data_IF_938323331151
#
_entry.id   IF_938323331151
#
_cell.length_a   1.000
_cell.length_b   1.000
_cell.length_c   1.000
_cell.angle_alpha   90.00
_cell.angle_beta   90.00
_cell.angle_gamma   90.00
#
_symmetry.space_group_name_H-M   'P 1'
#
loop_
_entity.id
_entity.type
_entity.pdbx_description
1 polymer ?
#
# COMPACT_ATOMS: atom_id res chain seq x y z
N UNK A 1 7.30 -48.41 -5.22
CA UNK A 1 6.59 -47.67 -4.24
C UNK A 1 5.67 -48.06 -3.65
N UNK A 2 5.24 -48.20 -1.94
CA UNK A 2 4.08 -48.46 -0.96
C UNK A 2 3.34 -47.72 -1.51
N UNK A 3 1.83 -48.38 -1.66
CA UNK A 3 0.81 -47.42 -1.70
C UNK A 3 0.55 -46.10 -0.54
N UNK A 4 1.45 -45.89 0.53
CA UNK A 4 1.33 -45.02 1.26
C UNK A 4 1.94 -43.81 0.90
N UNK A 5 3.26 -44.31 0.26
CA UNK A 5 3.88 -42.87 -0.18
C UNK A 5 3.36 -42.63 -1.54
N UNK A 6 2.68 -43.20 -2.11
CA UNK A 6 2.05 -42.78 -3.39
C UNK A 6 0.58 -41.98 -3.40
N UNK A 7 0.06 -42.30 -2.21
CA UNK A 7 -0.76 -41.57 -1.57
C UNK A 7 -0.58 -40.03 -1.21
N UNK A 8 0.51 -40.05 -0.23
CA UNK A 8 0.92 -38.85 0.02
C UNK A 8 1.35 -38.13 -1.29
N UNK A 9 2.15 -38.43 -2.32
CA UNK A 9 2.45 -38.10 -3.22
C UNK A 9 1.15 -37.51 -4.22
N UNK A 10 0.50 -38.16 -4.82
CA UNK A 10 -0.97 -37.52 -5.15
C UNK A 10 -1.56 -36.60 -4.07
N UNK A 11 -1.20 -36.71 -2.94
CA UNK A 11 -2.19 -35.29 -1.56
C UNK A 11 -1.33 -33.98 -2.35
N UNK A 12 -0.13 -34.51 -1.92
CA UNK A 12 0.85 -33.23 -2.25
C UNK A 12 0.48 -32.63 -3.56
N UNK A 13 0.72 -33.40 -4.58
CA UNK A 13 0.06 -32.75 -6.07
C UNK A 13 -1.12 -32.33 -6.35
N UNK A 14 -1.94 -32.60 -5.84
CA UNK A 14 -3.21 -31.89 -5.46
C UNK A 14 -3.55 -30.86 -5.01
N UNK A 15 -2.59 -30.68 -3.26
CA UNK A 15 -2.25 -29.77 -2.91
C UNK A 15 -1.50 -28.01 -4.05
N UNK A 16 -0.51 -28.83 -4.08
CA UNK A 16 0.22 -27.94 -5.20
C UNK A 16 -0.61 -27.33 -6.70
N UNK A 17 -1.08 -28.02 -7.10
CA UNK A 17 -2.65 -27.45 -7.77
C UNK A 17 -3.37 -26.92 -7.49
N UNK A 18 -3.87 -26.83 -6.48
CA UNK A 18 -4.76 -25.85 -5.44
C UNK A 18 -4.06 -24.52 -5.13
N UNK A 19 -2.78 -25.01 -4.62
CA UNK A 19 -2.20 -23.55 -4.30
C UNK A 19 -1.67 -22.77 -5.67
N UNK A 20 -1.53 -23.26 -6.97
CA UNK A 20 -1.38 -22.97 -7.99
C UNK A 20 -2.39 -22.12 -8.45
N UNK A 21 -3.80 -22.36 -8.30
CA UNK A 21 -4.99 -21.80 -8.40
C UNK A 21 -5.47 -20.87 -7.31
N UNK A 22 -5.29 -20.95 -6.71
CA UNK A 22 -5.32 -20.11 -5.62
C UNK A 22 -4.45 -18.89 -5.51
N UNK A 23 -3.05 -18.98 -5.92
CA UNK A 23 -2.25 -17.66 -6.02
C UNK A 23 -2.83 -17.42 -7.46
N UNK A 24 -3.12 -18.05 -8.77
CA UNK A 24 -3.48 -17.03 -10.04
C UNK A 24 -4.82 -16.63 -9.18
N UNK A 25 -5.46 -16.22 -8.91
CA UNK A 25 -6.76 -15.82 -8.51
C UNK A 25 -6.47 -14.74 -7.51
N UNK A 26 -5.43 -15.01 -6.81
CA UNK A 26 -4.92 -13.65 -5.49
C UNK A 26 -4.37 -12.73 -6.44
N UNK A 27 -3.76 -12.98 -7.61
CA UNK A 27 -2.92 -12.09 -8.34
C UNK A 27 -3.92 -11.22 -9.14
N UNK A 28 -5.37 -11.81 -9.60
CA UNK A 28 -6.27 -10.73 -10.17
C UNK A 28 -7.27 -9.90 -9.30
N UNK A 29 -7.37 -10.12 -8.08
CA UNK A 29 -8.36 -9.92 -7.66
C UNK A 29 -8.45 -8.60 -6.37
N UNK A 30 -7.10 -8.28 -6.73
CA UNK A 30 -6.50 -7.13 -5.99
C UNK A 30 -6.22 -7.33 -4.33
N UNK A 31 -5.59 -6.83 -3.99
CA UNK A 31 -4.67 -6.48 -2.65
C UNK A 31 -5.77 -7.25 -1.31
N UNK A 32 -6.38 -5.97 -0.78
CA UNK A 32 -7.80 -6.47 0.13
C UNK A 32 -8.10 -7.80 -0.19
N UNK A 33 -8.53 -8.00 -1.41
CA UNK A 33 -9.57 -9.35 -1.29
C UNK A 33 -8.76 -10.24 -1.65
N UNK A 34 -7.34 -10.41 -1.92
CA UNK A 34 -6.91 -11.38 -2.22
C UNK A 34 -6.44 -11.72 -0.16
N UNK A 35 -5.87 -10.79 0.24
CA UNK A 35 -5.67 -10.67 1.62
C UNK A 35 -6.88 -11.45 2.54
N UNK A 36 -7.84 -11.21 2.41
CA UNK A 36 -8.95 -11.71 2.70
C UNK A 36 -9.17 -13.05 2.39
N UNK A 37 -9.00 -13.76 1.10
CA UNK A 37 -9.20 -15.01 0.77
C UNK A 37 -8.06 -15.87 1.44
N UNK A 38 -6.83 -14.97 1.54
CA UNK A 38 -5.88 -15.87 2.38
C UNK A 38 -5.75 -16.51 3.93
N UNK A 39 -6.85 -15.13 4.09
CA UNK A 39 -6.93 -15.29 5.77
C UNK A 39 -8.00 -16.20 6.23
N UNK A 40 -8.94 -16.21 5.34
CA UNK A 40 -9.98 -16.72 5.99
C UNK A 40 -9.82 -18.66 6.17
N UNK A 41 -10.89 -19.21 7.04
CA UNK A 41 -11.09 -20.19 7.54
C UNK A 41 -10.75 -21.49 6.68
N UNK A 42 -11.25 -21.64 5.19
CA UNK A 42 -11.14 -22.14 4.10
C UNK A 42 -9.69 -22.29 3.84
N UNK A 43 -8.48 -21.03 3.58
CA UNK A 43 -7.67 -20.70 3.03
C UNK A 43 -6.65 -21.26 4.66
N UNK A 44 -7.01 -21.10 5.70
CA UNK A 44 -6.41 -21.80 7.00
C UNK A 44 -6.39 -23.37 7.12
N UNK A 45 -7.42 -23.82 6.95
CA UNK A 45 -7.42 -25.02 6.75
C UNK A 45 -6.71 -26.00 5.85
N UNK A 46 -6.47 -25.00 4.31
CA UNK A 46 -5.65 -25.34 3.60
C UNK A 46 -4.16 -25.78 3.96
N UNK A 47 -3.69 -24.16 4.58
CA UNK A 47 -2.77 -24.18 4.83
C UNK A 47 -1.94 -25.30 5.92
N UNK A 48 -2.84 -25.44 6.96
CA UNK A 48 -2.62 -26.67 8.05
C UNK A 48 -2.66 -28.07 7.22
N UNK A 49 -3.57 -28.35 6.19
CA UNK A 49 -2.68 -29.37 5.57
C UNK A 49 -2.00 -29.71 4.31
N UNK A 50 -0.98 -28.51 3.96
CA UNK A 50 -0.29 -28.22 3.23
C UNK A 50 0.68 -28.56 3.95
N UNK A 51 1.48 -28.05 5.39
CA UNK A 51 2.26 -28.13 5.95
C UNK A 51 2.00 -29.22 6.58
N UNK A 52 1.15 -30.38 6.82
CA UNK A 52 0.83 -31.41 7.18
C UNK A 52 1.70 -32.55 5.99
N UNK A 53 1.30 -32.30 4.75
CA UNK A 53 1.73 -32.55 4.10
C UNK A 53 3.37 -32.56 3.48
N UNK A 54 3.96 -31.65 4.14
CA UNK A 54 5.46 -31.37 3.83
C UNK A 54 6.05 -31.99 4.81
N UNK A 55 5.66 -31.75 6.22
CA UNK A 55 5.74 -32.84 7.34
C UNK A 55 5.95 -34.13 6.69
N UNK A 56 4.75 -34.96 6.56
CA UNK A 56 5.02 -36.20 6.30
C UNK A 56 5.65 -36.66 5.01
N UNK A 57 6.11 -35.42 4.45
CA UNK A 57 6.95 -35.93 3.41
C UNK A 57 8.24 -36.62 3.97
N UNK A 58 9.42 -36.23 5.38
CA UNK A 58 9.96 -36.17 5.76
C UNK A 58 9.85 -37.87 6.30
N UNK A 59 9.18 -37.79 6.68
CA UNK A 59 8.80 -39.27 7.40
C UNK A 59 8.99 -40.58 6.07
N UNK A 60 8.00 -39.96 5.17
CA UNK A 60 7.66 -40.68 3.93
C UNK A 60 9.20 -41.18 3.34
N UNK A 61 9.45 -40.27 3.04
CA UNK A 61 10.55 -40.22 1.57
C UNK A 61 11.72 -40.16 2.79
N UNK A 62 12.69 -40.67 3.17
CA UNK A 62 14.13 -40.85 3.32
C UNK A 62 14.96 -39.88 3.09
N UNK A 63 15.06 -39.76 1.01
CA UNK A 63 15.55 -39.34 0.31
C UNK A 63 15.57 -37.73 0.79
N UNK A 64 14.46 -37.63 1.31
CA UNK A 64 14.34 -35.65 1.46
C UNK A 64 15.20 -35.33 2.40
N UNK A 65 15.68 -36.07 3.91
CA UNK A 65 16.46 -35.93 5.05
C UNK A 65 18.19 -35.84 4.18
N UNK A 66 18.19 -37.45 3.55
CA UNK A 66 19.32 -37.45 3.36
C UNK A 66 19.78 -36.26 1.74
N UNK A 67 19.44 -36.20 1.39
CA UNK A 67 19.89 -35.32 0.21
C UNK A 67 19.78 -33.38 0.79
N UNK A 68 20.80 -33.37 1.05
CA UNK A 68 21.00 -31.32 1.36
C UNK A 68 19.85 -30.39 0.96
N UNK A 69 20.01 -30.56 -0.47
CA UNK A 69 19.09 -29.98 -1.24
C UNK A 69 17.74 -30.22 -0.93
N UNK A 70 17.31 -31.08 -0.93
CA UNK A 70 16.49 -31.10 -0.97
C UNK A 70 15.00 -31.40 0.36
N UNK A 71 16.74 -31.33 1.38
CA UNK A 71 16.36 -30.84 2.57
C UNK A 71 15.60 -29.68 3.17
N UNK A 72 16.62 -29.02 2.59
CA UNK A 72 16.59 -27.49 2.38
C UNK A 72 15.55 -26.66 2.17
N UNK A 73 14.80 -27.68 0.98
CA UNK A 73 13.90 -26.93 -0.10
C UNK A 73 12.64 -26.94 0.54
N UNK A 74 12.48 -28.78 1.51
CA UNK A 74 10.91 -28.84 2.03
C UNK A 74 11.46 -28.30 3.50
N UNK A 75 12.23 -27.83 4.17
CA UNK A 75 12.80 -27.26 5.75
C UNK A 75 11.87 -25.80 5.85
N UNK A 76 12.74 -25.33 4.13
CA UNK A 76 12.49 -23.97 3.99
C UNK A 76 10.87 -23.70 4.03
N UNK A 77 9.96 -24.65 2.51
CA UNK A 77 9.16 -24.11 3.13
C UNK A 77 8.39 -24.67 4.30
N UNK A 78 8.39 -25.07 5.05
CA UNK A 78 7.97 -25.68 6.46
C UNK A 78 8.39 -23.95 7.09
N UNK A 79 9.58 -23.61 7.23
CA UNK A 79 9.81 -22.43 8.20
C UNK A 79 8.86 -20.92 7.04
N UNK A 80 9.00 -21.30 6.02
CA UNK A 80 7.75 -19.91 5.31
C UNK A 80 6.38 -20.11 5.92
N UNK A 81 5.79 -21.40 6.17
CA UNK A 81 4.75 -21.56 7.01
C UNK A 81 4.64 -20.93 8.43
N UNK A 82 5.39 -21.64 8.97
CA UNK A 82 4.97 -21.58 10.57
C UNK A 82 5.69 -19.75 10.96
N UNK A 83 6.60 -19.31 10.07
CA UNK A 83 6.69 -17.79 9.98
C UNK A 83 6.12 -17.04 10.10
N UNK A 84 4.93 -17.75 8.60
CA UNK A 84 3.51 -16.63 8.01
C UNK A 84 2.58 -17.12 9.11
N UNK A 85 2.60 -18.10 9.31
CA UNK A 85 1.30 -18.58 11.02
C UNK A 85 1.40 -17.43 12.13
N UNK A 86 2.97 -17.38 12.32
CA UNK A 86 2.84 -16.57 13.49
C UNK A 86 2.95 -15.44 13.50
N UNK A 87 3.29 -14.61 12.33
CA UNK A 87 3.14 -13.14 11.94
C UNK A 87 1.70 -12.89 12.07
N UNK A 88 0.45 -14.02 11.75
CA UNK A 88 -0.90 -13.64 11.20
C UNK A 88 -1.52 -12.97 12.75
N UNK A 89 -2.53 -12.88 12.61
CA UNK A 89 -3.52 -12.25 13.85
C UNK A 89 -4.06 -13.27 14.69
N UNK A 90 -4.13 -14.38 14.14
CA UNK A 90 -4.40 -15.89 15.09
C UNK A 90 -3.59 -16.34 15.65
N UNK A 91 -2.07 -16.59 15.36
CA UNK A 91 -0.70 -16.93 15.90
C UNK A 91 -0.46 -15.91 16.96
N UNK A 92 -0.78 -14.68 16.99
CA UNK A 92 -0.35 -13.60 17.95
C UNK A 92 -1.22 -14.15 19.02
N UNK A 93 -2.38 -14.64 18.59
CA UNK A 93 -3.70 -14.78 19.84
C UNK A 93 -3.49 -16.23 20.46
N UNK A 94 -3.06 -17.26 19.67
CA UNK A 94 -2.43 -18.50 20.01
C UNK A 94 -1.13 -18.62 20.55
N UNK A 95 -0.46 -17.81 20.58
CA UNK A 95 0.73 -18.21 21.34
C UNK A 95 0.71 -16.84 22.94
N UNK A 96 -0.16 -16.51 22.76
CA UNK A 96 -0.14 -15.62 23.78
C UNK A 96 0.80 -13.88 23.87
N UNK A 97 0.79 -13.86 22.60
CA UNK A 97 1.97 -12.61 22.13
C UNK A 97 1.20 -11.64 22.50
N UNK A 98 1.63 -10.81 23.26
CA UNK A 98 0.78 -9.12 23.60
C UNK A 98 1.05 -8.17 22.84
N UNK A 99 2.55 -8.55 22.20
CA UNK A 99 2.65 -7.12 21.09
C UNK A 99 1.67 -6.87 19.89
N UNK A 100 1.46 -5.74 19.59
CA UNK A 100 0.70 -4.94 18.97
C UNK A 100 1.19 -5.35 17.40
N UNK A 101 0.40 -5.81 16.58
CA UNK A 101 0.48 -6.20 15.01
C UNK A 101 1.18 -5.13 14.05
N UNK A 102 -0.17 -4.46 13.79
CA UNK A 102 0.35 -3.47 13.18
C UNK A 102 -0.97 -1.95 14.01
N UNK A 103 -0.05 -0.46 14.04
CA UNK A 103 -1.22 0.64 13.82
C UNK A 103 -0.09 1.48 13.67
N UNK A 104 -0.58 3.09 13.53
CA UNK A 104 -0.27 3.97 13.29
C UNK A 104 0.20 5.28 14.33
N UNK A 105 1.44 5.53 14.07
CA UNK A 105 2.05 6.30 15.37
C UNK A 105 2.16 7.90 14.28
N UNK A 106 1.54 8.91 15.40
CA UNK A 106 1.48 10.44 14.63
C UNK A 106 2.41 11.40 15.97
N UNK A 107 3.67 11.22 15.61
CA UNK A 107 5.50 12.01 16.15
C UNK A 107 5.36 13.35 15.67
N UNK A 108 5.28 14.35 16.57
CA UNK A 108 5.14 16.29 16.07
C UNK A 108 6.97 16.17 16.18
N UNK A 109 7.28 17.61 15.41
CA UNK A 109 9.06 17.54 15.37
C UNK A 109 9.40 18.08 16.81
N UNK A 110 10.21 17.60 17.24
CA UNK A 110 10.97 17.82 18.66
C UNK A 110 10.29 16.83 20.04
N UNK A 111 9.28 16.30 19.56
CA UNK A 111 8.25 15.07 20.55
C UNK A 111 8.39 13.75 20.47
N UNK A 112 8.50 13.48 21.72
CA UNK A 112 8.90 11.75 22.25
C UNK A 112 7.27 10.91 21.99
N UNK A 113 6.70 9.94 20.85
CA UNK A 113 6.08 9.47 21.18
C UNK A 113 5.50 7.85 21.49
N UNK A 114 4.70 7.40 22.30
CA UNK A 114 4.81 5.91 22.53
C UNK A 114 3.69 4.99 22.64
N UNK A 115 3.05 5.36 22.23
CA UNK A 115 1.14 5.48 21.36
C UNK A 115 0.89 5.36 20.59
N UNK A 116 0.44 3.83 19.85
CA UNK A 116 0.30 3.89 18.76
C UNK A 116 -1.49 4.02 18.37
N UNK A 117 -1.91 4.04 17.49
CA UNK A 117 -3.52 3.78 17.84
C UNK A 117 -3.30 2.24 16.51
N UNK A 118 -4.26 1.64 16.77
CA UNK A 118 -4.52 0.62 16.43
C UNK A 118 -6.29 1.15 16.02
N UNK A 119 -6.47 0.17 14.85
CA UNK A 119 -7.86 -0.23 14.82
C UNK A 119 -8.30 -1.89 14.88
N UNK A 120 -9.46 -1.90 15.78
CA UNK A 120 -9.47 -3.23 15.71
C UNK A 120 -11.23 -3.69 15.11
N UNK A 121 -11.69 -3.85 14.43
CA UNK A 121 -12.68 -4.21 13.26
C UNK A 121 -13.58 -5.21 14.54
N UNK A 122 -14.55 -4.70 15.00
CA UNK A 122 -15.22 -5.79 16.06
C UNK A 122 -16.75 -5.58 14.91
N UNK A 123 -17.11 -7.05 14.70
CA UNK A 123 -18.26 -7.47 14.00
C UNK A 123 -19.24 -6.90 15.43
N UNK A 124 -20.63 -6.34 14.77
CA UNK A 124 -21.47 -5.61 15.84
C UNK A 124 -22.91 -6.51 15.21
N UNK A 125 -23.55 -6.47 14.30
CA UNK A 125 -24.90 -7.24 13.91
C UNK A 125 -24.78 -7.38 12.30
N UNK A 126 -25.67 -8.04 11.26
CA UNK A 126 -26.09 -8.65 10.47
C UNK A 126 -27.02 -7.81 10.18
N UNK A 127 -26.94 -6.71 8.79
CA UNK A 127 -28.51 -6.11 8.19
C UNK A 127 -28.71 -7.61 6.64
N UNK A 128 -29.83 -6.81 6.82
CA UNK A 128 -30.41 -7.78 5.07
C UNK A 128 -29.88 -7.15 4.00
N UNK A 129 -29.81 -8.38 2.92
CA UNK A 129 -28.68 -7.62 1.93
C UNK A 129 -29.82 -6.34 0.90
N UNK A 130 -30.87 -6.09 1.19
CA UNK A 130 -31.48 -5.40 0.58
C UNK A 130 -31.43 -4.09 0.39
N UNK A 131 -30.47 -3.21 2.10
CA UNK A 131 -29.68 -1.88 1.97
C UNK A 131 -28.57 -1.91 1.59
N UNK A 132 -28.01 -3.05 0.10
CA UNK A 132 -26.84 -2.99 -0.37
C UNK A 132 -26.93 -1.56 -1.64
N UNK A 133 -28.43 -1.49 -2.50
CA UNK A 133 -28.77 -0.61 -2.80
C UNK A 133 -28.72 0.79 -2.55
N UNK A 134 -29.27 1.02 -1.15
CA UNK A 134 -29.26 2.35 -0.62
C UNK A 134 -28.04 2.74 -0.21
N UNK A 135 -27.12 1.83 0.28
CA UNK A 135 -25.86 2.22 0.53
C UNK A 135 -25.16 2.64 -0.67
N UNK A 136 -25.29 1.78 -1.63
CA UNK A 136 -24.60 2.10 -2.71
C UNK A 136 -25.10 3.91 -3.54
N UNK A 137 -26.28 4.55 -3.48
CA UNK A 137 -26.82 5.08 -3.34
C UNK A 137 -26.41 6.67 -2.73
N UNK A 138 -25.49 5.99 -1.72
CA UNK A 138 -24.65 6.63 -0.54
C UNK A 138 -25.95 7.21 0.63
N UNK A 139 -26.81 6.56 0.31
CA UNK A 139 -28.60 6.98 1.28
C UNK A 139 -28.49 6.24 2.52
N UNK A 140 -29.14 6.72 3.62
CA UNK A 140 -29.22 6.08 5.07
C UNK A 140 -30.68 6.26 5.16
N UNK A 141 -31.89 5.43 4.73
CA UNK A 141 -33.16 5.32 4.92
C UNK A 141 -33.41 4.77 6.58
N UNK A 142 -34.66 6.02 6.66
CA UNK A 142 -34.81 5.46 8.05
C UNK A 142 -35.19 3.92 8.47
N UNK A 143 -35.36 3.25 7.87
CA UNK A 143 -35.83 1.94 8.10
C UNK A 143 -34.03 1.26 8.69
N UNK A 144 -33.24 1.82 7.94
CA UNK A 144 -31.60 1.24 8.21
C UNK A 144 -31.54 2.00 9.49
N UNK A 145 -31.66 3.35 9.76
CA UNK A 145 -31.27 3.82 11.16
C UNK A 145 -32.03 2.98 12.30
N UNK A 146 -33.57 2.36 12.01
CA UNK A 146 -34.04 1.96 12.54
C UNK A 146 -33.53 0.57 13.24
N UNK A 147 -33.10 0.09 11.90
CA UNK A 147 -31.75 -1.11 12.48
C UNK A 147 -30.74 -1.04 13.09
N UNK A 148 -30.02 -0.11 13.17
CA UNK A 148 -29.09 0.38 13.79
C UNK A 148 -29.16 0.66 15.28
N UNK A 149 -30.49 1.41 15.63
CA UNK A 149 -30.94 1.50 16.73
C UNK A 149 -31.34 0.16 17.62
N UNK A 150 -32.48 -0.88 16.71
CA UNK A 150 -32.74 -1.60 17.75
C UNK A 150 -31.29 -2.48 18.06
N UNK A 151 -30.18 -2.47 17.47
CA UNK A 151 -28.52 -3.05 17.87
C UNK A 151 -28.13 -1.69 18.85
N UNK A 152 -29.08 -1.00 19.54
CA UNK A 152 -28.09 -0.10 20.30
C UNK A 152 -27.27 0.69 19.77
N UNK A 153 -27.19 0.77 18.29
CA UNK A 153 -26.04 1.92 17.72
C UNK A 153 -27.00 3.39 17.07
N UNK A 154 -27.26 4.36 17.56
CA UNK A 154 -27.82 5.51 17.17
C UNK A 154 -27.23 6.02 16.26
N UNK A 155 -27.33 6.23 15.09
CA UNK A 155 -26.79 6.73 14.31
C UNK A 155 -27.17 8.58 13.88
N UNK A 156 -26.46 9.27 13.90
CA UNK A 156 -26.74 10.76 13.91
C UNK A 156 -27.77 11.12 12.36
N UNK A 157 -28.42 12.30 12.34
CA UNK A 157 -28.60 12.93 10.95
C UNK A 157 -27.97 13.34 10.55
N UNK A 158 -26.21 13.41 10.80
CA UNK A 158 -25.23 13.75 9.84
C UNK A 158 -24.45 13.08 9.18
N UNK A 159 -24.86 11.11 9.41
CA UNK A 159 -24.36 9.94 9.29
C UNK A 159 -24.26 9.79 8.02
N UNK A 160 -23.10 9.74 6.98
CA UNK A 160 -23.18 9.62 5.38
C UNK A 160 -22.34 8.20 5.31
N UNK A 161 -22.57 7.85 3.82
CA UNK A 161 -21.99 6.65 3.55
C UNK A 161 -21.05 6.93 2.06
N UNK A 162 -20.03 6.82 2.65
CA UNK A 162 -18.87 6.13 1.40
C UNK A 162 -18.72 4.55 1.06
N UNK A 163 -18.83 4.73 -0.89
CA UNK A 163 -18.79 3.85 -1.17
C UNK A 163 -17.76 3.28 -1.16
N UNK A 164 -17.09 2.07 -1.07
CA UNK A 164 -15.63 1.58 -1.07
C UNK A 164 -15.71 0.73 -1.91
N UNK A 165 -16.49 -0.05 -2.43
CA UNK A 165 -16.68 -1.04 -3.40
C UNK A 165 -18.59 -1.51 -3.85
N UNK A 166 -18.90 -0.65 -4.94
CA UNK A 166 -20.54 -0.97 -5.33
C UNK A 166 -20.78 -2.59 -4.84
N UNK A 167 -21.93 -2.73 -4.34
CA UNK A 167 -22.89 -3.94 -3.66
C UNK A 167 -21.79 -4.48 -3.43
N UNK A 168 -21.01 -4.13 -2.35
CA UNK A 168 -20.11 -5.60 -1.23
C UNK A 168 -19.35 -4.29 -0.29
N UNK A 169 -18.93 -3.24 -0.52
CA UNK A 169 -18.22 -2.26 1.02
C UNK A 169 -18.81 -0.98 1.29
N UNK A 170 -18.65 -0.69 2.57
CA UNK A 170 -19.59 0.38 2.40
C UNK A 170 -19.03 1.18 3.65
N UNK A 171 -18.49 2.31 4.32
CA UNK A 171 -18.63 2.50 5.27
C UNK A 171 -19.35 3.86 5.71
N UNK A 172 -20.41 3.88 6.73
CA UNK A 172 -21.18 4.59 7.42
C UNK A 172 -20.42 5.76 8.32
N UNK A 173 -19.92 7.14 8.11
CA UNK A 173 -18.97 7.96 8.69
C UNK A 173 -20.32 8.70 9.45
N UNK A 174 -20.33 8.54 10.66
CA UNK A 174 -21.15 9.57 12.05
C UNK A 174 -20.36 10.19 12.83
N UNK A 175 -20.09 11.24 12.60
CA UNK A 175 -19.13 12.17 13.39
C UNK A 175 -17.88 11.45 13.58
N UNK A 176 -17.54 10.97 15.05
CA UNK A 176 -16.35 10.20 14.98
C UNK A 176 -16.07 8.62 15.21
N UNK A 177 -17.32 7.99 14.69
CA UNK A 177 -17.32 7.18 14.42
C UNK A 177 -17.44 6.32 13.30
N UNK A 178 -17.18 5.34 12.77
CA UNK A 178 -17.00 4.59 11.23
C UNK A 178 -17.47 3.15 11.52
N UNK A 179 -18.28 2.80 10.43
CA UNK A 179 -18.92 1.56 10.73
C UNK A 179 -18.41 1.07 8.93
N UNK A 180 -17.90 -0.26 9.62
CA UNK A 180 -17.61 -0.64 8.08
C UNK A 180 -18.62 -1.90 7.63
N UNK A 181 -19.44 -1.50 6.30
CA UNK A 181 -20.32 -2.44 6.16
C UNK A 181 -20.00 -3.54 5.36
N UNK A 182 -19.95 -4.79 5.25
CA UNK A 182 -19.58 -5.60 4.41
C UNK A 182 -21.02 -6.96 3.90
N UNK A 183 -21.04 -7.32 2.42
CA UNK A 183 -21.73 -8.20 2.19
C UNK A 183 -20.79 -9.33 2.73
N UNK A 184 -20.96 -10.09 3.34
CA UNK A 184 -20.65 -11.92 3.76
C UNK A 184 -21.87 -12.67 3.64
N UNK A 185 -21.57 -12.91 2.02
CA UNK A 185 -22.68 -14.09 1.29
C UNK A 185 -24.12 -13.44 1.72
N UNK A 186 -25.44 -14.09 2.10
CA UNK A 186 -26.52 -13.10 1.81
C UNK A 186 -27.02 -12.25 2.99
N UNK A 187 -25.94 -11.72 3.91
CA UNK A 187 -26.16 -10.79 4.38
C UNK A 187 -24.77 -9.74 4.45
N UNK A 188 -25.12 -8.72 4.98
CA UNK A 188 -24.46 -7.45 5.30
C UNK A 188 -24.10 -7.39 6.50
N UNK A 189 -22.81 -7.97 7.15
CA UNK A 189 -22.02 -7.65 8.41
C UNK A 189 -21.48 -6.10 8.46
N UNK A 190 -22.12 -5.03 9.66
CA UNK A 190 -21.92 -4.17 10.68
C UNK A 190 -20.52 -4.39 11.32
N UNK A 191 -19.36 -3.56 11.14
CA UNK A 191 -18.37 -3.77 11.75
C UNK A 191 -18.09 -2.24 12.40
N UNK A 192 -17.97 -2.60 13.48
CA UNK A 192 -17.58 -1.27 14.43
C UNK A 192 -15.82 -1.32 14.51
N UNK A 193 -14.90 -0.24 14.36
CA UNK A 193 -13.58 0.45 14.32
C UNK A 193 -13.66 0.70 15.57
N UNK A 194 -13.37 0.04 16.36
CA UNK A 194 -13.06 0.62 17.92
C UNK A 194 -11.31 1.14 17.73
N UNK A 195 -11.52 2.35 17.40
CA UNK A 195 -9.49 3.01 17.96
C UNK A 195 -9.16 2.34 19.20
N UNK A 196 -8.06 1.68 19.61
CA UNK A 196 -7.58 1.11 20.74
C UNK A 196 -5.96 1.89 20.53
N UNK A 197 -6.06 2.60 21.49
CA UNK A 197 -4.09 3.05 21.77
C UNK A 197 -3.72 1.92 22.52
N UNK A 198 -2.39 1.36 21.90
CA UNK A 198 -1.18 0.62 22.14
C UNK A 198 0.04 1.53 22.88
N UNK A 199 0.33 0.92 23.85
CA UNK A 199 1.57 1.78 24.30
C UNK A 199 3.20 0.57 23.35
N UNK A 200 3.66 1.15 23.33
CA UNK A 200 5.00 0.45 23.04
C UNK A 200 5.77 0.09 24.31
N UNK A 201 7.04 -0.14 24.35
CA UNK A 201 7.69 -0.89 25.49
C UNK A 201 8.90 0.56 25.81
N UNK A 202 9.34 1.19 24.47
CA UNK A 202 10.02 2.28 24.36
C UNK A 202 9.46 3.76 23.63
N UNK A 203 9.82 5.00 23.65
CA UNK A 203 9.54 5.75 23.04
C UNK A 203 10.24 6.37 21.79
N UNK A 204 9.84 7.04 20.88
CA UNK A 204 10.03 7.20 19.18
C UNK A 204 9.84 8.93 19.84
N UNK A 205 11.08 9.41 19.48
CA UNK A 205 11.47 11.02 19.34
C UNK A 205 11.55 11.30 17.76
N UNK A 206 10.68 12.13 17.06
CA UNK A 206 10.83 13.00 16.14
C UNK A 206 11.83 14.62 16.21
N UNK A 207 13.18 14.19 15.48
CA UNK A 207 14.02 15.45 15.89
C UNK A 207 13.86 16.21 14.91
N UNK A 208 14.17 16.00 13.57
CA UNK A 208 13.79 16.40 12.29
C UNK A 208 12.62 15.53 11.37
N UNK A 209 11.76 16.66 10.29
CA UNK A 209 11.80 15.68 9.36
C UNK A 209 11.55 16.87 8.21
N UNK A 210 12.00 16.42 7.15
CA UNK A 210 12.01 17.36 5.75
C UNK A 210 12.04 16.59 4.72
N UNK A 211 11.52 17.69 3.64
CA UNK A 211 11.40 17.24 2.44
C UNK A 211 12.60 17.80 1.41
N UNK A 212 13.12 16.81 0.78
CA UNK A 212 14.15 17.03 0.09
C UNK A 212 13.90 16.79 -1.20
N UNK A 213 13.66 17.95 -2.33
CA UNK A 213 13.62 18.15 -3.49
C UNK A 213 15.08 17.88 -4.80
N UNK A 214 14.37 17.21 -5.55
CA UNK A 214 15.59 17.93 -6.86
C UNK A 214 15.49 18.71 -7.39
N UNK A 215 16.81 18.89 -7.47
CA UNK A 215 17.38 20.26 -8.06
C UNK A 215 17.87 19.92 -9.50
N UNK A 216 17.46 21.05 -10.58
CA UNK A 216 16.74 21.84 -10.66
C UNK A 216 14.95 22.24 -9.96
N UNK A 217 14.27 23.06 -9.90
CA UNK A 217 12.82 23.35 -9.25
C UNK A 217 12.38 23.32 -10.93
N UNK A 218 12.26 22.16 -11.46
CA UNK A 218 11.47 22.13 -12.84
C UNK A 218 10.31 22.39 -12.76
N UNK A 219 9.50 23.19 -13.35
CA UNK A 219 8.05 23.26 -13.84
C UNK A 219 7.54 22.53 -15.06
N UNK A 220 6.38 21.89 -14.90
CA UNK A 220 5.90 21.26 -16.23
C UNK A 220 4.67 21.59 -16.30
N UNK A 221 4.08 21.68 -17.99
CA UNK A 221 3.01 21.75 -18.47
C UNK A 221 2.50 20.07 -18.45
N UNK A 222 1.77 19.41 -18.17
CA UNK A 222 1.40 18.04 -18.54
C UNK A 222 -0.06 17.95 -19.35
N UNK A 223 -0.21 17.18 -20.10
CA UNK A 223 -1.49 16.58 -20.48
C UNK A 223 -1.33 14.92 -20.48
N UNK A 224 -2.75 14.46 -20.35
CA UNK A 224 -3.13 13.25 -20.51
C UNK A 224 -3.65 12.27 -22.21
N UNK A 225 -3.13 11.71 -22.82
CA UNK A 225 -3.18 11.78 -24.17
C UNK A 225 -3.43 9.94 -24.28
N UNK A 226 -3.68 10.00 -25.36
CA UNK A 226 -4.30 8.26 -25.71
C UNK A 226 -2.92 7.69 -25.39
N UNK A 227 -1.54 8.42 -25.49
CA UNK A 227 -0.26 7.34 -25.28
C UNK A 227 -0.23 7.43 -24.09
N UNK A 228 -0.61 7.97 -23.16
CA UNK A 228 -0.35 8.25 -21.86
C UNK A 228 -0.11 9.69 -21.24
N UNK A 229 0.71 9.79 -20.18
CA UNK A 229 1.01 11.26 -19.59
C UNK A 229 2.05 11.52 -20.66
N UNK A 230 2.10 13.03 -20.84
CA UNK A 230 2.98 13.61 -21.79
C UNK A 230 3.10 15.00 -20.79
N UNK A 231 4.40 15.46 -20.90
CA UNK A 231 4.72 16.70 -20.32
C UNK A 231 6.18 17.76 -20.88
N UNK A 232 5.87 18.47 -20.70
CA UNK A 232 6.80 19.28 -21.22
C UNK A 232 7.77 20.59 -20.28
N UNK A 233 8.87 20.67 -20.06
CA UNK A 233 8.92 22.07 -19.07
C UNK A 233 8.31 23.35 -19.73
N UNK A 234 7.96 23.88 -18.13
CA UNK A 234 7.42 25.06 -18.82
C UNK A 234 7.36 26.17 -18.99
N UNK A 235 8.36 26.24 -19.82
CA UNK A 235 8.76 27.85 -20.43
C UNK A 235 8.23 28.09 -21.87
N UNK A 236 8.47 29.43 -22.45
CA UNK A 236 7.45 29.81 -23.09
C UNK A 236 8.50 29.29 -24.43
N UNK A 237 7.49 28.99 -25.39
CA UNK A 237 7.85 27.93 -26.48
C UNK A 237 7.72 26.45 -26.12
N UNK A 238 7.82 26.09 -25.14
CA UNK A 238 7.55 24.59 -24.78
C UNK A 238 6.16 24.41 -25.34
N UNK A 239 6.59 22.93 -26.08
CA UNK A 239 5.08 22.46 -27.26
C UNK A 239 5.11 21.19 -26.24
N UNK A 240 3.56 20.46 -26.45
CA UNK A 240 3.08 19.36 -26.00
C UNK A 240 2.52 18.70 -27.28
N UNK A 241 2.85 17.90 -27.69
CA UNK A 241 1.80 16.74 -28.78
C UNK A 241 0.69 16.44 -28.12
N UNK A 242 -0.38 16.72 -28.22
CA UNK A 242 -2.13 16.22 -27.78
C UNK A 242 -2.56 15.30 -28.33
N UNK A 243 -1.96 14.44 -29.63
CA UNK A 243 -2.39 13.32 -30.13
C UNK A 243 -3.38 14.08 -31.80
N UNK A 244 -3.52 12.96 -32.61
CA UNK A 244 -4.00 13.92 -33.64
C UNK A 244 -5.19 13.93 -33.79
N UNK A 245 -6.25 13.61 -32.50
CA UNK A 245 -7.35 14.41 -32.31
C UNK A 245 -7.62 15.70 -31.50
N UNK A 246 -6.45 16.27 -31.24
CA UNK A 246 -6.73 17.43 -29.78
C UNK A 246 -5.42 18.20 -30.72
N UNK A 247 -4.49 17.82 -31.29
CA UNK A 247 -3.81 18.91 -31.73
C UNK A 247 -2.74 19.04 -31.12
N UNK A 248 -1.52 20.43 -30.98
CA UNK A 248 -0.24 20.53 -30.30
C UNK A 248 -0.81 21.75 -29.39
N UNK A 249 -0.03 21.58 -28.33
CA UNK A 249 -0.36 22.62 -26.98
C UNK A 249 1.13 23.74 -27.42
N UNK A 250 0.76 24.39 -27.05
CA UNK A 250 2.25 25.79 -27.13
C UNK A 250 2.33 27.10 -25.40
N UNK A 251 3.14 26.89 -24.99
CA UNK A 251 3.37 27.73 -23.59
C UNK A 251 3.58 29.26 -24.45
N UNK A 252 2.53 30.07 -24.57
CA UNK A 252 3.25 31.32 -25.29
C UNK A 252 3.47 32.61 -23.81
N UNK A 253 2.33 32.26 -22.90
CA UNK A 253 2.95 33.12 -22.01
C UNK A 253 2.70 31.94 -20.06
N UNK A 254 4.03 33.00 -19.35
CA UNK A 254 3.80 32.46 -18.45
C UNK A 254 3.66 33.78 -16.93
N UNK A 255 2.68 33.36 -16.29
CA UNK A 255 2.49 34.10 -15.46
C UNK A 255 2.79 34.25 -13.64
N UNK A 256 3.20 34.94 -12.83
CA UNK A 256 3.82 34.51 -11.53
C UNK A 256 2.07 34.67 -10.82
N UNK A 257 1.47 36.12 -10.62
CA UNK A 257 0.38 36.78 -10.33
C UNK A 257 -0.96 37.03 -11.31
N UNK A 258 -1.04 36.14 -12.01
CA UNK A 258 -2.08 35.94 -12.74
C UNK A 258 -3.79 37.02 -12.68
N UNK A 259 -3.93 37.94 -13.15
CA UNK A 259 -5.16 38.56 -12.03
C UNK A 259 -6.27 38.99 -13.69
N UNK A 260 -7.33 38.93 -13.43
CA UNK A 260 -8.33 39.14 -14.93
C UNK A 260 -9.21 40.64 -14.03
N UNK A 261 -8.95 41.29 -15.40
CA UNK A 261 -9.82 42.59 -15.03
C UNK A 261 -11.06 42.43 -16.18
N UNK A 262 -12.22 42.60 -15.74
CA UNK A 262 -13.09 43.00 -16.68
C UNK A 262 -13.50 44.74 -17.06
N UNK A 263 -13.36 45.59 -17.78
CA UNK A 263 -14.02 46.69 -17.87
C UNK A 263 -14.16 46.68 -19.18
N UNK A 264 -15.86 47.37 -19.49
CA UNK A 264 -16.49 47.63 -20.54
C UNK A 264 -16.45 46.45 -21.38
N UNK A 265 -17.17 45.49 -20.77
CA UNK A 265 -17.22 44.15 -21.54
C UNK A 265 -16.12 43.22 -22.16
N UNK A 266 -14.73 43.75 -21.60
CA UNK A 266 -13.46 43.06 -22.41
C UNK A 266 -12.69 42.34 -21.64
N UNK A 267 -12.45 41.73 -21.37
CA UNK A 267 -11.79 40.61 -20.08
C UNK A 267 -10.25 40.84 -20.71
N UNK A 268 -9.65 41.62 -19.98
CA UNK A 268 -7.68 41.17 -19.78
C UNK A 268 -7.32 40.89 -19.16
N UNK A 269 -6.03 40.02 -19.15
CA UNK A 269 -5.32 38.96 -18.53
C UNK A 269 -3.83 39.86 -18.37
N UNK A 270 -3.27 39.77 -17.00
CA UNK A 270 -2.18 40.73 -16.72
C UNK A 270 -1.18 39.80 -15.48
N UNK A 271 -0.12 40.06 -15.64
CA UNK A 271 0.75 39.56 -14.44
C UNK A 271 0.56 41.35 -13.32
N UNK A 272 -0.08 41.14 -12.62
CA UNK A 272 -0.11 41.80 -11.39
C UNK A 272 1.03 42.08 -10.59
N UNK A 273 1.88 42.80 -10.16
CA UNK A 273 2.87 43.49 -9.69
C UNK A 273 2.45 43.80 -8.48
N UNK A 274 1.32 43.51 -7.97
CA UNK A 274 1.33 43.73 -6.36
C UNK A 274 2.00 42.75 -5.60
N UNK A 275 1.67 42.29 -4.20
CA UNK A 275 1.90 41.24 -3.71
C UNK A 275 0.97 40.42 -3.33
N UNK A 276 0.70 39.01 -4.24
CA UNK A 276 0.12 37.57 -4.57
C UNK A 276 0.82 37.04 -5.64
N UNK A 277 0.37 35.50 -5.24
CA UNK A 277 0.76 34.26 -5.91
C UNK A 277 -0.59 33.56 -6.94
N UNK A 278 -0.63 33.58 -8.00
CA UNK A 278 -1.43 32.81 -8.95
C UNK A 278 -0.72 32.49 -10.19
N UNK A 279 0.38 31.59 -9.94
CA UNK A 279 0.93 30.80 -11.15
C UNK A 279 0.27 30.55 -12.35
N UNK A 280 0.44 31.00 -13.13
CA UNK A 280 -0.18 30.60 -14.25
C UNK A 280 0.30 30.50 -16.21
N UNK A 281 -0.27 29.47 -16.97
CA UNK A 281 -0.02 29.47 -18.29
C UNK A 281 -0.83 30.26 -19.02
N UNK A 282 -0.48 30.08 -20.23
CA UNK A 282 -1.16 31.34 -21.20
C UNK A 282 -0.40 29.67 -22.55
N UNK A 283 -1.36 28.65 -22.46
CA UNK A 283 -1.53 27.86 -24.07
C UNK A 283 -2.22 28.26 -25.01
N UNK A 284 -1.23 27.87 -26.11
CA UNK A 284 -1.98 28.22 -27.01
C UNK A 284 -2.49 26.42 -27.87
N UNK A 285 -3.69 26.61 -28.31
CA UNK A 285 -3.83 25.05 -28.61
C UNK A 285 -4.09 24.94 -30.24
N UNK A 286 -3.37 24.70 -30.79
CA UNK A 286 -3.85 24.91 -32.49
C UNK A 286 -4.24 23.11 -32.83
N UNK A 287 -5.51 22.94 -32.69
CA UNK A 287 -6.38 21.39 -33.57
C UNK A 287 -5.48 21.10 -35.20
N UNK A 288 -5.88 20.05 -35.40
CA UNK A 288 -5.77 19.58 -36.17
C UNK A 288 -6.63 20.10 -37.34
N UNK A 289 -7.61 20.86 -37.67
CA UNK A 289 -8.03 21.37 -38.50
C UNK A 289 -7.65 22.99 -38.72
N UNK A 290 -6.58 23.17 -38.24
CA UNK A 290 -5.74 24.80 -38.05
C UNK A 290 -6.39 25.50 -36.83
N UNK A 291 -7.94 25.34 -36.32
CA UNK A 291 -8.43 26.34 -35.53
C UNK A 291 -7.42 26.31 -34.30
N UNK A 292 -7.04 28.13 -34.04
CA UNK A 292 -6.16 28.25 -32.79
C UNK A 292 -7.11 29.00 -32.14
N UNK A 293 -7.28 27.92 -30.43
CA UNK A 293 -7.91 28.60 -29.14
C UNK A 293 -6.55 28.91 -27.74
N UNK A 294 -6.78 29.64 -26.98
CA UNK A 294 -5.64 29.64 -26.08
C UNK A 294 -6.88 29.47 -24.79
N UNK A 295 -6.12 29.21 -23.59
CA UNK A 295 -6.49 28.46 -22.59
C UNK A 295 -5.42 28.24 -21.44
N UNK A 296 -5.72 29.03 -20.02
CA UNK A 296 -4.87 29.25 -19.13
C UNK A 296 -5.15 28.55 -18.30
N UNK A 297 -4.32 27.81 -17.49
CA UNK A 297 -3.61 26.61 -17.25
C UNK A 297 -3.08 27.18 -15.53
N UNK A 298 -3.69 27.15 -14.72
CA UNK A 298 -3.61 27.46 -13.19
C UNK A 298 -2.94 26.42 -12.28
N UNK A 299 -1.30 26.70 -11.50
CA UNK A 299 -1.13 26.33 -11.09
C UNK A 299 -1.83 25.61 -9.24
N UNK A 300 -2.35 26.69 -8.77
CA UNK A 300 -2.90 26.31 -7.87
C UNK A 300 -4.60 26.05 -7.81
N UNK A 301 -5.18 26.02 -9.01
CA UNK A 301 -6.67 25.63 -9.65
C UNK A 301 -6.24 24.34 -10.56
N UNK A 302 -5.85 23.25 -10.49
CA UNK A 302 -5.88 22.00 -11.63
C UNK A 302 -7.00 22.24 -11.70
N UNK A 303 -7.82 21.82 -12.66
CA UNK A 303 -9.60 22.26 -12.70
C UNK A 303 -10.02 23.28 -13.35
N UNK A 304 -9.83 24.50 -12.97
CA UNK A 304 -10.67 25.59 -13.66
C UNK A 304 -9.29 25.60 -15.94
N UNK A 305 -8.99 25.03 -16.26
CA UNK A 305 -8.39 24.66 -17.21
C UNK A 305 -9.74 24.25 -17.99
N UNK A 306 -10.22 23.02 -17.39
CA UNK A 306 -11.60 22.06 -17.92
C UNK A 306 -12.75 23.14 -18.26
N UNK A 307 -12.99 24.24 -17.38
CA UNK A 307 -14.31 24.84 -17.33
C UNK A 307 -14.39 25.76 -18.95
N UNK A 308 -13.03 26.22 -19.91
CA UNK A 308 -12.88 26.79 -20.69
C UNK A 308 -13.32 25.61 -22.31
N UNK A 309 -13.69 24.53 -21.60
CA UNK A 309 -14.35 23.74 -22.98
C UNK A 309 -12.88 23.21 -23.93
N UNK A 310 -11.01 23.26 -23.16
CA UNK A 310 -10.12 22.74 -24.01
C UNK A 310 -9.69 21.37 -23.41
N UNK A 311 -8.46 20.54 -23.89
CA UNK A 311 -7.84 19.58 -23.19
C UNK A 311 -7.48 19.54 -22.06
N UNK A 312 -7.36 18.68 -21.07
CA UNK A 312 -7.45 18.63 -19.98
C UNK A 312 -5.64 18.86 -19.70
N UNK A 313 -5.64 20.09 -19.31
CA UNK A 313 -3.74 20.63 -19.13
C UNK A 313 -3.65 21.08 -17.38
N UNK A 314 -2.33 20.67 -16.79
CA UNK A 314 -2.23 20.10 -15.45
C UNK A 314 -0.55 21.36 -15.61
N UNK A 315 -0.73 22.50 -14.94
CA UNK A 315 0.64 23.33 -14.85
C UNK A 315 1.25 22.70 -13.48
N UNK A 316 1.70 22.19 -13.35
CA UNK A 316 2.87 21.56 -12.36
C UNK A 316 3.89 22.27 -12.02
N UNK A 317 3.28 22.96 -10.58
CA UNK A 317 4.71 24.22 -10.04
C UNK A 317 4.50 23.88 -8.47
N UNK A 318 5.50 22.80 -8.18
CA UNK A 318 5.70 22.64 -7.18
C UNK A 318 6.46 23.26 -5.90
N UNK A 319 6.29 23.85 -4.82
CA UNK A 319 6.75 25.24 -4.40
C UNK A 319 8.17 25.27 -3.84
N UNK A 320 8.48 23.61 -3.67
CA UNK A 320 9.76 23.05 -3.28
C UNK A 320 10.78 22.32 -4.65
N UNK A 321 10.10 21.89 -5.75
CA UNK A 321 10.33 21.39 -6.76
C UNK A 321 10.20 19.94 -6.88
N UNK A 322 10.11 18.95 -7.59
CA UNK A 322 10.02 17.68 -7.75
C UNK A 322 10.89 16.92 -6.20
N UNK A 323 9.56 16.26 -5.67
CA UNK A 323 9.88 15.60 -4.58
C UNK A 323 11.22 14.30 -4.43
N UNK A 324 12.01 13.96 -3.76
CA UNK A 324 13.48 13.02 -4.16
C UNK A 324 13.18 12.70 -3.04
N UNK A 325 13.11 12.57 -1.23
CA UNK A 325 13.00 12.16 -0.24
C UNK A 325 12.66 13.06 0.76
N UNK A 326 11.40 11.90 1.45
CA UNK A 326 10.67 12.25 2.73
C UNK A 326 11.90 11.53 3.92
N UNK A 327 12.41 12.72 4.65
CA UNK A 327 12.98 12.00 5.75
C UNK A 327 12.34 12.33 6.69
N UNK A 328 12.99 11.38 8.19
CA UNK A 328 12.41 11.91 9.34
C UNK A 328 13.46 11.16 10.48
N UNK A 329 13.83 12.07 11.03
CA UNK A 329 15.22 12.04 12.10
C UNK A 329 14.59 11.01 13.26
N UNK A 330 15.16 10.33 13.93
CA UNK A 330 14.46 9.75 14.84
C UNK A 330 14.95 8.97 16.06
N UNK A 331 14.95 9.36 16.67
CA UNK A 331 15.49 8.65 18.64
C UNK A 331 14.59 7.89 19.59
N UNK A 332 15.43 6.68 19.33
CA UNK A 332 14.51 6.13 20.25
C UNK A 332 15.10 6.25 21.18
N UNK A 333 14.49 6.43 22.69
CA UNK A 333 14.73 6.76 24.27
C UNK A 333 14.02 5.73 25.04
N UNK A 334 14.45 5.05 26.03
CA UNK A 334 14.31 4.62 27.39
C UNK A 334 13.02 5.31 28.03
N UNK A 335 12.11 4.56 28.85
CA UNK A 335 11.20 5.14 29.74
C UNK A 335 12.47 6.78 30.69
N UNK A 336 13.50 6.62 30.92
CA UNK A 336 14.07 7.50 31.65
C UNK A 336 14.31 8.96 30.75
N UNK A 337 14.22 8.52 29.17
CA UNK A 337 14.67 9.53 28.38
C UNK A 337 15.97 9.67 27.76
N UNK A 338 16.68 7.81 28.08
CA UNK A 338 18.25 7.42 27.66
C UNK A 338 17.83 7.33 26.32
N UNK A 339 18.92 7.91 25.12
CA UNK A 339 18.96 7.56 23.59
C UNK A 339 19.41 6.48 23.90
N UNK A 340 18.77 5.21 23.06
CA UNK A 340 18.93 3.87 23.07
C UNK A 340 19.35 3.72 21.68
N UNK A 341 18.90 4.27 20.28
CA UNK A 341 19.26 4.22 19.41
C UNK A 341 18.96 5.94 18.53
N UNK A 342 19.54 5.93 17.10
CA UNK A 342 19.73 6.96 16.81
C UNK A 342 19.73 6.55 15.40
N UNK A 343 18.57 7.13 14.48
CA UNK A 343 18.54 6.60 13.14
C UNK A 343 17.57 7.77 12.27
N UNK A 344 18.19 7.61 10.69
CA UNK A 344 17.41 8.57 9.73
C UNK A 344 16.35 7.60 9.36
N UNK A 345 15.20 7.40 9.16
CA UNK A 345 14.26 6.61 8.21
C UNK A 345 13.67 7.49 6.73
N UNK A 346 13.72 6.66 5.78
CA UNK A 346 13.04 7.32 5.10
C UNK A 346 12.02 6.55 3.57
N UNK A 347 11.66 7.46 3.25
CA UNK A 347 10.76 6.45 2.27
C UNK A 347 11.48 4.73 1.86
N UNK A 348 10.46 3.91 2.34
CA UNK A 348 11.15 2.30 1.46
C UNK A 348 12.98 2.19 2.85
N UNK A 349 13.47 2.73 3.55
CA UNK A 349 14.20 2.36 4.51
C UNK A 349 13.59 3.01 6.18
N UNK A 350 12.98 1.57 6.14
CA UNK A 350 12.65 1.49 7.80
C UNK A 350 13.44 1.36 8.58
N UNK A 351 12.97 1.71 9.90
CA UNK A 351 13.71 1.62 11.38
C UNK A 351 13.23 0.10 11.74
N UNK A 352 14.49 -0.80 12.02
CA UNK A 352 13.65 -1.92 12.85
C UNK A 352 14.47 -1.80 14.50
N UNK A 353 13.70 -1.95 15.41
CA UNK A 353 13.92 -1.81 16.88
C UNK A 353 13.13 -2.39 17.77
N UNK A 354 13.89 -3.40 18.52
CA UNK A 354 12.82 -4.21 19.20
C UNK A 354 11.56 -4.84 18.73
N UNK A 355 12.20 -5.58 17.55
CA UNK A 355 10.88 -6.63 16.87
C UNK A 355 9.75 -5.69 16.37
N UNK A 356 10.21 -4.35 15.87
CA UNK A 356 9.43 -3.45 15.43
C UNK A 356 9.51 -2.83 13.98
N UNK A 357 8.93 -2.96 13.35
CA UNK A 357 9.79 -2.13 11.75
C UNK A 357 8.26 -0.83 11.91
N UNK A 358 9.08 0.32 11.46
CA UNK A 358 8.52 1.98 11.62
C UNK A 358 8.61 1.88 10.05
N UNK A 359 7.73 2.90 9.33
CA UNK A 359 7.32 2.78 7.98
C UNK A 359 6.60 3.88 7.85
N UNK A 360 7.76 4.59 7.25
CA UNK A 360 6.64 6.24 6.73
C UNK A 360 5.34 5.77 6.26
N UNK A 361 4.80 6.68 6.64
CA UNK A 361 3.25 5.81 5.91
C UNK A 361 2.33 7.96 5.70
N UNK A 362 2.34 8.34 6.26
CA UNK A 362 2.19 9.86 5.67
C UNK A 362 2.93 10.96 6.69
N UNK A 363 2.52 12.52 6.65
CA UNK A 363 3.42 13.66 7.00
C UNK A 363 2.32 14.79 7.10
N UNK A 364 2.15 15.91 7.56
CA UNK A 364 1.84 17.05 7.16
C UNK A 364 2.81 17.92 6.09
N UNK A 365 1.44 17.50 5.60
CA UNK A 365 1.53 18.08 3.94
C UNK A 365 1.41 19.58 4.09
N UNK A 366 1.04 20.20 4.89
CA UNK A 366 0.48 21.89 4.93
C UNK A 366 1.63 22.67 5.85
N UNK A 367 2.22 22.05 7.23
CA UNK A 367 2.87 22.59 7.88
C UNK A 367 4.31 21.98 8.12
N UNK A 368 4.07 20.73 7.64
CA UNK A 368 5.91 20.12 7.72
C UNK A 368 5.99 19.45 8.99
N UNK A 369 5.40 19.78 10.05
CA UNK A 369 5.40 19.72 12.02
C UNK A 369 5.39 18.11 12.56
N UNK A 370 4.38 17.21 11.49
CA UNK A 370 4.38 15.70 12.45
C UNK A 370 4.97 14.73 10.78
N UNK A 371 5.32 13.61 11.31
CA UNK A 371 5.27 12.29 10.72
C UNK A 371 3.90 11.39 11.04
N UNK A 372 3.61 10.38 10.42
CA UNK A 372 2.91 9.41 10.82
C UNK A 372 3.44 8.12 9.94
N UNK A 373 4.21 7.22 11.17
CA UNK A 373 4.83 6.01 10.88
C UNK A 373 3.61 4.63 11.22
N UNK A 374 3.47 3.97 10.50
CA UNK A 374 2.85 2.75 10.07
C UNK A 374 4.28 1.79 10.76
N UNK A 375 3.67 1.30 12.36
CA UNK A 375 4.36 0.59 13.27
C UNK A 375 4.17 -0.85 13.27
N UNK A 376 4.86 -1.92 12.60
CA UNK A 376 4.36 -3.41 12.46
C UNK A 376 5.56 -4.19 13.12
N UNK A 377 4.67 -4.77 14.06
CA UNK A 377 5.85 -5.84 14.87
C UNK A 377 5.99 -7.26 13.92
N UNK A 378 7.11 -7.42 13.83
CA UNK A 378 8.33 -8.64 12.93
C UNK A 378 8.30 -10.21 13.39
N UNK A 379 7.31 -10.43 13.89
CA UNK A 379 7.04 -11.58 14.56
C UNK A 379 6.96 -12.28 13.45
N UNK A 380 7.63 -13.62 13.35
CA UNK A 380 7.85 -14.85 12.29
C UNK A 380 8.41 -14.50 11.33
N UNK A 381 8.94 -12.93 10.81
CA UNK A 381 9.05 -12.58 10.01
C UNK A 381 10.80 -12.94 9.24
N UNK A 382 11.46 -13.43 10.26
CA UNK A 382 13.04 -13.92 10.44
C UNK A 382 12.74 -14.96 10.05
N UNK A 383 11.79 -15.88 10.59
CA UNK A 383 11.29 -17.47 10.01
C UNK A 383 11.05 -17.60 9.17
N UNK A 384 10.26 -16.67 8.48
CA UNK A 384 10.02 -16.44 6.70
C UNK A 384 11.48 -16.73 5.97
N UNK A 385 12.32 -15.47 6.41
CA UNK A 385 13.91 -15.15 5.75
C UNK A 385 14.18 -16.27 5.84
N UNK A 386 14.32 -17.04 6.74
CA UNK A 386 15.14 -17.99 7.05
C UNK A 386 15.23 -19.53 6.18
N UNK A 387 13.15 -19.80 6.05
CA UNK A 387 13.25 -20.09 5.03
C UNK A 387 13.42 -20.37 3.46
N UNK A 388 13.11 -18.66 3.13
CA UNK A 388 13.44 -18.48 1.97
C UNK A 388 15.00 -18.77 1.53
N UNK A 389 16.11 -18.16 2.54
CA UNK A 389 17.38 -18.57 2.59
C UNK A 389 17.95 -20.04 2.31
N UNK A 390 16.81 -21.12 3.08
CA UNK A 390 17.22 -22.53 3.08
C UNK A 390 16.62 -22.83 1.54
N UNK A 391 15.42 -22.26 0.71
CA UNK A 391 14.85 -23.10 -0.55
C UNK A 391 16.09 -21.81 -1.64
N UNK A 392 16.55 -21.11 -1.46
CA UNK A 392 17.62 -20.75 -2.34
C UNK A 392 18.79 -21.84 -2.27
N UNK A 393 19.11 -21.58 -1.55
CA UNK A 393 20.49 -22.85 -0.70
C UNK A 393 20.35 -24.09 -1.58
N UNK A 394 19.05 -24.62 -1.12
CA UNK A 394 18.89 -25.74 -1.44
C UNK A 394 18.11 -26.00 -3.05
N UNK A 395 17.76 -24.51 -3.89
CA UNK A 395 18.19 -24.76 -5.33
C UNK A 395 19.35 -24.67 -5.91
N UNK A 396 20.17 -23.72 -5.51
CA UNK A 396 21.62 -23.44 -5.88
C UNK A 396 22.09 -25.10 -5.93
N UNK A 397 21.95 -26.21 -4.71
CA UNK A 397 22.47 -27.15 -4.29
C UNK A 397 22.08 -28.15 -5.26
N UNK A 398 21.12 -27.98 -5.88
CA UNK A 398 20.18 -29.30 -6.93
C UNK A 398 20.62 -28.89 -8.21
N UNK A 399 21.45 -27.36 -8.81
CA UNK A 399 21.79 -27.08 -10.18
C UNK A 399 23.00 -26.99 -9.92
N UNK A 400 24.07 -26.44 -8.95
CA UNK A 400 25.16 -26.07 -9.21
C UNK A 400 25.98 -26.82 -8.11
N UNK A 401 26.33 -26.87 -6.98
CA UNK A 401 27.10 -27.59 -6.07
C UNK A 401 26.94 -29.01 -6.23
N UNK A 402 25.89 -30.26 -6.57
CA UNK A 402 26.45 -31.15 -6.42
C UNK A 402 26.87 -31.53 -7.49
N UNK A 403 26.51 -30.85 -8.36
CA UNK A 403 27.85 -31.20 -9.90
C UNK A 403 29.39 -30.74 -9.47
N UNK A 404 29.21 -29.98 -8.83
CA UNK A 404 31.03 -29.49 -8.42
C UNK A 404 31.50 -30.61 -7.46
N UNK A 405 30.61 -30.97 -6.52
CA UNK A 405 31.16 -32.34 -5.70
C UNK A 405 31.65 -33.48 -6.70
N UNK A 406 30.67 -33.99 -7.36
CA UNK A 406 30.69 -35.12 -8.12
C UNK A 406 32.21 -35.04 -9.39
N UNK A 407 32.50 -33.88 -9.47
CA UNK A 407 33.87 -34.02 -10.22
C UNK A 407 35.04 -33.44 -9.36
N UNK A 408 34.84 -33.23 -7.98
CA UNK A 408 36.43 -33.41 -7.38
C UNK A 408 36.19 -34.69 -6.79
N UNK A 409 35.55 -35.72 -6.66
CA UNK A 409 35.48 -37.18 -6.49
C UNK A 409 35.74 -38.07 -6.99
N UNK A 410 35.63 -37.30 -9.03
CA UNK A 410 35.85 -38.77 -9.92
C UNK A 410 37.45 -38.69 -10.50
N UNK A 411 38.45 -38.43 -10.05
CA UNK A 411 39.50 -38.19 -10.45
C UNK A 411 40.44 -39.64 -9.63
N UNK A 412 40.20 -40.54 -9.75
CA UNK A 412 40.81 -41.91 -9.37
C UNK A 412 40.33 -42.93 -10.61
N UNK A 413 40.46 -43.08 -11.98
CA UNK A 413 41.10 -44.44 -12.54
C UNK A 413 42.46 -44.08 -12.99
N UNK A 414 43.08 -45.17 -12.53
CA UNK A 414 44.87 -45.10 -12.42
C UNK A 414 44.29 -46.58 -13.80
N UNK A 415 45.17 -45.55 -14.71
CA UNK A 415 45.47 -45.97 -15.75
C UNK A 415 47.14 -47.29 -14.84
N UNK A 416 46.59 -48.42 -15.39
CA UNK A 416 48.03 -49.14 -14.81
C UNK A 416 48.12 -49.72 -16.27
N UNK A 417 49.91 -49.70 -16.56
CA UNK A 417 50.52 -50.17 -17.72
C UNK A 417 50.65 -51.65 -17.60
#
# INVERSE_FOLDING_TARGET
MNKFRREIMWAALVLIIVLTAMSIYGAFVGADRAQMFFNSIPSAVFWALFALALIAGFVAFRRLIRVPGLLLMHAGCVLVLIGGALGSEKGYRATGNDKMLKGDMQIFEGQAAKHVRTEKKIPLFSLTPDFAKSLDARSIPQNLRQEFQSEQTVLSQAASVFVSQPGGVWVIADENRQFYVRREGKKLKVYDFIRQMRELPFSVKLDDFRIEYYEPKVEYLQAETAGGMQQVVAEVGGQLDLGPKVGTAEIVRKFGNLKISIEDGKTSYYDDPNPGSNPALEVRITKPDGQVTSQYVFALHPGFSHSQGGPKLVYNKPAGGAIRDYISELEITDSDGKVLAQKHIEVNHPLHYAGYHFYQSSYDAQTGRYTVLQVVSDTGVNIVFAGYWMLCIGAVWHMWLRHLFKKVGGKKQTHGN
#
